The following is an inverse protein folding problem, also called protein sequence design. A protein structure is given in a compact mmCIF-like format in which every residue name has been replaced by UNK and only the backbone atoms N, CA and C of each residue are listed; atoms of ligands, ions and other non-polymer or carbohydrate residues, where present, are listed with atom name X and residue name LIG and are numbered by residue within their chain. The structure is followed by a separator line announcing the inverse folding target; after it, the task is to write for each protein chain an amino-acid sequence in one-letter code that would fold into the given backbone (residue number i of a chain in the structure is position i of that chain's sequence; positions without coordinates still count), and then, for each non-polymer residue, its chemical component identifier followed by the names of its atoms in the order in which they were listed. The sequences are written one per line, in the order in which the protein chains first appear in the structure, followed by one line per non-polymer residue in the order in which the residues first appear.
data_IF_851986923736
#
_entry.id   IF_851986923736
#
_cell.length_a   1.000
_cell.length_b   1.000
_cell.length_c   1.000
_cell.angle_alpha   90.00
_cell.angle_beta   90.00
_cell.angle_gamma   90.00
#
_symmetry.space_group_name_H-M   'P 1'
#
loop_
_entity.id
_entity.type
_entity.pdbx_description
1 polymer ?
#
# COMPACT_ATOMS: atom_id res chain seq x y z
N UNK A 1 22.52 -3.32 11.24
CA UNK A 1 21.02 -3.09 12.10
C UNK A 1 20.20 -3.50 11.15
N UNK A 2 19.81 -4.80 11.65
CA UNK A 2 18.10 -5.31 10.51
C UNK A 2 17.73 -4.37 10.13
N UNK A 3 17.42 -3.61 9.18
CA UNK A 3 16.61 -2.64 8.69
C UNK A 3 14.79 -3.40 9.44
N UNK A 4 13.90 -2.44 9.78
CA UNK A 4 12.66 -2.53 9.92
C UNK A 4 11.65 -3.01 9.05
N UNK A 5 11.03 -4.14 9.24
CA UNK A 5 10.41 -4.47 7.36
C UNK A 5 9.35 -3.68 7.77
N UNK A 6 8.94 -3.08 6.43
CA UNK A 6 7.84 -2.35 6.21
C UNK A 6 6.85 -3.20 5.72
N UNK A 7 5.58 -2.04 6.41
CA UNK A 7 4.68 -3.01 6.39
C UNK A 7 3.14 -2.01 6.01
N UNK A 8 2.33 -2.72 4.73
CA UNK A 8 1.66 -2.01 3.89
C UNK A 8 0.37 -2.93 3.84
N UNK A 9 -0.90 -2.04 4.40
CA UNK A 9 -2.34 -2.52 4.73
C UNK A 9 -2.27 -2.42 3.25
N UNK A 10 -3.75 -3.19 2.45
CA UNK A 10 -4.55 -3.42 1.40
C UNK A 10 -5.99 -3.41 1.69
N UNK A 11 -6.40 -2.73 1.42
CA UNK A 11 -8.19 -2.30 1.76
C UNK A 11 -8.68 -3.32 1.09
N UNK A 12 -10.32 -3.64 1.87
CA UNK A 12 -11.38 -4.56 0.99
C UNK A 12 -11.87 -4.36 1.56
N UNK A 13 -13.07 -3.42 1.88
CA UNK A 13 -14.19 -3.33 2.65
C UNK A 13 -15.71 -4.04 2.56
N UNK A 14 -15.56 -4.74 1.14
CA UNK A 14 -16.06 -5.94 0.68
C UNK A 14 -16.04 -7.32 1.40
N UNK A 15 -15.13 -7.49 2.08
CA UNK A 15 -14.82 -8.04 3.64
C UNK A 15 -15.72 -8.43 4.45
N UNK A 16 -15.95 -7.02 5.20
CA UNK A 16 -16.84 -7.03 5.79
C UNK A 16 -18.43 -7.26 5.74
N UNK A 17 -19.27 -8.01 6.31
CA UNK A 17 -20.18 -8.74 5.98
C UNK A 17 -21.97 -7.94 6.57
N UNK A 18 -21.51 -6.87 6.47
CA UNK A 18 -22.43 -5.51 6.40
C UNK A 18 -22.90 -4.95 5.28
N UNK A 19 -24.00 -3.67 5.62
CA UNK A 19 -24.22 -2.91 4.50
C UNK A 19 -23.27 -2.01 4.30
N UNK A 20 -23.36 -1.44 3.35
CA UNK A 20 -22.54 -0.01 2.88
C UNK A 20 -21.87 0.98 4.01
N UNK A 21 -23.39 1.39 4.54
CA UNK A 21 -22.55 2.95 5.68
C UNK A 21 -21.73 2.43 7.05
N UNK A 22 -22.11 0.65 7.56
CA UNK A 22 -21.05 0.05 8.23
C UNK A 22 -19.85 -0.70 7.81
N UNK A 23 -19.77 -1.20 6.42
CA UNK A 23 -18.31 -1.39 5.84
C UNK A 23 -17.76 -0.03 5.83
N UNK A 24 -17.65 0.93 5.53
CA UNK A 24 -17.25 2.38 5.56
C UNK A 24 -16.67 2.53 6.67
N UNK A 25 -17.93 2.83 7.86
CA UNK A 25 -17.31 3.01 8.91
C UNK A 25 -16.01 2.19 9.81
N UNK A 26 -16.08 0.52 9.36
CA UNK A 26 -16.03 -0.65 9.94
C UNK A 26 -13.98 -0.13 9.29
N UNK A 27 -14.07 0.17 7.71
CA UNK A 27 -12.89 0.05 7.43
C UNK A 27 -12.31 1.63 7.48
N UNK A 28 -12.88 2.98 8.16
CA UNK A 28 -12.19 4.17 8.82
C UNK A 28 -11.59 3.32 10.01
N UNK A 29 -12.26 2.82 11.11
CA UNK A 29 -11.71 2.06 11.91
C UNK A 29 -10.39 1.09 11.97
N UNK A 30 -10.36 0.29 10.75
CA UNK A 30 -9.25 -0.41 10.56
C UNK A 30 -8.09 0.34 10.22
N UNK A 31 -8.07 1.19 9.35
CA UNK A 31 -7.55 2.27 8.90
C UNK A 31 -6.41 2.88 10.33
N UNK A 32 -7.73 3.51 11.15
CA UNK A 32 -7.38 3.91 12.38
C UNK A 32 -6.24 3.17 13.18
N UNK A 33 -6.80 2.12 13.41
CA UNK A 33 -6.24 0.47 13.80
C UNK A 33 -4.31 0.82 13.47
N UNK A 34 -4.71 0.47 12.46
CA UNK A 34 -3.11 0.24 11.21
C UNK A 34 -1.90 1.40 11.33
N UNK A 35 -2.88 2.77 11.60
CA UNK A 35 -2.14 4.24 11.77
C UNK A 35 -1.34 4.31 13.13
N UNK A 36 -2.12 3.84 14.27
CA UNK A 36 -1.79 3.80 15.74
C UNK A 36 -1.00 2.66 15.99
N UNK A 37 -1.28 1.63 15.10
CA UNK A 37 0.19 0.04 15.57
C UNK A 37 1.29 0.25 14.67
N UNK A 38 1.33 1.58 14.25
CA UNK A 38 2.25 1.84 13.24
C UNK A 38 2.77 1.21 11.85
N UNK A 39 1.73 0.54 10.87
CA UNK A 39 1.77 0.72 9.87
C UNK A 39 2.32 1.62 9.42
N UNK A 40 3.14 1.35 7.83
CA UNK A 40 3.81 2.33 7.35
C UNK A 40 3.26 3.09 5.56
N UNK A 41 2.34 2.21 5.42
CA UNK A 41 1.63 2.21 4.40
C UNK A 41 0.26 1.87 3.72
N UNK A 42 -0.95 2.33 4.01
CA UNK A 42 -2.39 1.68 3.06
C UNK A 42 -2.81 2.36 1.93
N UNK A 43 -3.12 1.01 1.77
CA UNK A 43 -3.67 1.33 -0.16
C UNK A 43 -5.06 1.43 -0.47
N UNK A 44 -5.62 2.42 -0.14
CA UNK A 44 -7.23 2.52 -0.51
C UNK A 44 -7.85 1.81 -1.68
N UNK A 45 -8.13 0.43 -2.00
CA UNK A 45 -8.08 -0.33 -2.59
C UNK A 45 -9.65 -0.58 -2.80
N UNK A 46 -10.71 -0.09 -3.15
CA UNK A 46 -12.14 0.06 -3.22
C UNK A 46 -12.60 -0.10 -4.79
N UNK A 47 -12.54 -0.91 -5.42
CA UNK A 47 -12.23 -1.39 -7.11
C UNK A 47 -14.31 -0.99 -7.58
N UNK A 48 -14.71 -1.40 -6.45
CA UNK A 48 -16.34 -1.17 -7.17
C UNK A 48 -16.92 -0.05 -6.80
N UNK A 49 -16.24 0.91 -5.82
CA UNK A 49 -16.85 2.42 -5.77
C UNK A 49 -16.82 3.14 -6.88
N UNK A 50 -18.26 3.94 -7.16
CA UNK A 50 -17.83 5.32 -8.34
C UNK A 50 -16.39 6.21 -7.98
N UNK A 51 -16.46 6.87 -8.73
CA UNK A 51 -14.67 7.64 -8.45
C UNK A 51 -15.55 8.57 -7.44
N UNK A 52 -16.75 9.31 -7.53
CA UNK A 52 -17.25 10.17 -6.09
C UNK A 52 -17.14 9.87 -5.41
N UNK A 53 -17.57 8.61 -4.72
CA UNK A 53 -17.52 7.50 -3.35
C UNK A 53 -16.18 7.21 -3.08
N UNK A 54 -15.54 6.59 -3.79
CA UNK A 54 -14.01 6.91 -3.50
C UNK A 54 -13.34 8.05 -3.30
N UNK A 55 -13.35 9.05 -3.58
CA UNK A 55 -13.11 10.55 -3.31
C UNK A 55 -13.11 10.77 -2.10
N UNK A 56 -14.74 10.71 -1.51
CA UNK A 56 -15.29 11.03 -0.25
C UNK A 56 -14.69 10.18 0.98
N UNK A 57 -14.52 8.47 0.67
CA UNK A 57 -13.73 8.08 1.44
C UNK A 57 -12.23 7.82 1.60
N UNK A 58 -11.87 8.76 0.41
CA UNK A 58 -10.39 9.05 0.43
C UNK A 58 -10.12 9.95 1.16
N UNK A 59 -11.07 10.91 1.34
CA UNK A 59 -10.77 12.68 1.59
C UNK A 59 -11.26 12.54 3.32
N UNK A 60 -12.28 11.54 4.05
CA UNK A 60 -12.22 10.79 5.18
C UNK A 60 -11.23 10.44 5.98
N UNK A 61 -10.13 9.51 4.93
CA UNK A 61 -9.14 8.55 5.91
C UNK A 61 -8.40 9.46 5.74
N UNK A 62 -7.77 10.46 4.93
CA UNK A 62 -7.09 11.37 5.27
C UNK A 62 -6.98 12.45 6.21
N UNK A 63 -8.16 12.70 6.56
CA UNK A 63 -8.56 13.74 7.66
C UNK A 63 -8.53 12.89 8.67
N UNK A 64 -9.04 11.61 8.91
CA UNK A 64 -8.76 10.85 9.99
C UNK A 64 -6.91 10.47 10.40
N UNK A 65 -6.02 10.09 9.19
CA UNK A 65 -4.85 9.94 9.10
C UNK A 65 -4.33 11.58 9.73
N UNK A 66 -4.27 12.42 9.23
CA UNK A 66 -4.14 13.76 10.06
C UNK A 66 -4.17 13.84 11.50
N UNK A 67 -5.65 13.63 11.55
CA UNK A 67 -5.49 14.04 13.36
C UNK A 67 -4.97 13.24 13.97
N UNK A 68 -4.53 11.90 13.79
CA UNK A 68 -3.66 11.24 14.52
C UNK A 68 -2.52 11.40 14.43
N UNK A 69 -1.53 12.12 13.55
CA UNK A 69 -0.58 12.79 13.45
C UNK A 69 -0.36 13.33 14.11
N UNK A 70 -1.32 14.44 14.35
CA UNK A 70 -0.98 15.79 15.48
C UNK A 70 -0.64 15.27 16.72
N UNK A 71 -1.16 13.88 17.61
CA UNK A 71 -1.22 13.55 18.59
C UNK A 71 0.12 12.52 18.88
N UNK A 72 0.71 12.10 18.35
CA UNK A 72 1.60 10.78 18.43
C UNK A 72 3.16 11.03 17.78
N UNK A 73 4.11 10.54 18.46
CA UNK A 73 5.17 10.90 17.64
C UNK A 73 5.79 9.61 17.31
N UNK A 74 4.64 8.92 16.69
CA UNK A 74 5.25 7.92 16.28
C UNK A 74 5.05 8.06 14.29
N UNK A 75 5.69 7.29 13.25
CA UNK A 75 6.06 7.88 11.99
C UNK A 75 4.85 7.70 11.20
N UNK A 76 4.52 8.54 10.06
CA UNK A 76 3.21 8.90 9.72
C UNK A 76 3.16 7.95 8.90
N UNK A 77 2.30 6.94 8.78
CA UNK A 77 1.35 6.45 7.72
C UNK A 77 0.88 6.92 6.60
N UNK A 78 1.27 6.64 5.35
CA UNK A 78 1.04 7.22 3.96
C UNK A 78 -0.07 5.85 3.62
N UNK A 79 -1.09 7.16 3.06
CA UNK A 79 -2.40 6.27 2.42
C UNK A 79 -1.77 6.62 0.48
N UNK A 80 -2.20 5.65 0.13
CA UNK A 80 -1.64 5.59 -1.06
C UNK A 80 -3.55 4.93 -1.89
N UNK A 81 -3.89 5.77 -2.63
CA UNK A 81 -4.75 5.22 -3.67
C UNK A 81 -4.28 4.23 -4.82
N UNK A 82 -5.20 3.12 -4.67
CA UNK A 82 -4.97 2.16 -5.48
C UNK A 82 -5.44 2.68 -7.24
N UNK A 83 -4.68 2.80 -7.87
CA UNK A 83 -4.66 3.14 -9.28
C UNK A 83 -5.29 4.27 -10.21
N UNK A 84 -5.97 5.58 -9.53
CA UNK A 84 -6.36 6.54 -9.89
C UNK A 84 -5.68 7.34 -9.14
N UNK A 85 -4.82 8.25 -10.09
CA UNK A 85 -3.87 9.14 -9.60
C UNK A 85 -4.39 10.84 -9.61
N UNK A 86 -5.90 10.87 -10.14
CA UNK A 86 -6.98 11.75 -10.11
C UNK A 86 -7.20 12.14 -9.14
N UNK A 87 -7.61 11.00 -8.77
CA UNK A 87 -8.40 10.68 -6.82
C UNK A 87 -7.36 11.02 -5.73
N UNK A 88 -6.09 11.01 -6.48
CA UNK A 88 -5.11 10.92 -5.31
C UNK A 88 -4.34 12.57 -5.46
N UNK A 89 -4.39 13.20 -6.46
CA UNK A 89 -4.02 14.60 -6.22
C UNK A 89 -5.09 15.23 -6.02
N UNK A 90 -6.36 14.66 -6.68
CA UNK A 90 -7.66 15.49 -5.66
C UNK A 90 -8.13 16.05 -4.52
N UNK A 91 -7.58 14.76 -3.57
CA UNK A 91 -7.54 14.14 -2.38
C UNK A 91 -6.65 14.96 -1.63
N UNK A 92 -5.27 15.09 -1.93
CA UNK A 92 -3.90 15.42 -1.16
C UNK A 92 -3.31 14.27 -0.70
N UNK A 93 -4.03 13.02 -0.76
CA UNK A 93 -3.43 12.16 -0.88
C UNK A 93 -1.70 11.35 -0.85
N UNK A 94 -0.87 10.74 0.02
CA UNK A 94 0.55 11.06 0.39
C UNK A 94 1.20 9.91 -1.11
N UNK A 95 0.43 9.01 -1.77
CA UNK A 95 0.63 8.79 -3.36
C UNK A 95 -0.41 7.95 -4.10
N UNK A 96 0.11 6.96 -5.05
CA UNK A 96 -0.67 6.37 -5.33
C UNK A 96 0.15 4.98 -5.74
N UNK A 97 -0.74 3.53 -5.83
CA UNK A 97 -0.50 2.13 -6.10
C UNK A 97 -0.80 2.05 -7.85
N UNK A 98 0.20 1.62 -8.62
CA UNK A 98 -0.01 1.67 -9.94
C UNK A 98 0.21 -0.02 -10.26
N UNK A 99 -0.44 -0.34 -11.10
CA UNK A 99 -0.46 -1.62 -11.74
C UNK A 99 0.76 -1.38 -12.80
N UNK A 100 1.01 -2.92 -13.49
CA UNK A 100 2.29 -2.94 -14.42
C UNK A 100 1.30 -2.07 -15.33
N UNK A 101 0.73 -2.05 -15.63
CA UNK A 101 -0.06 -1.35 -17.27
C UNK A 101 -0.18 0.42 -16.95
N UNK A 102 -0.18 0.35 -15.71
CA UNK A 102 -1.26 1.82 -15.69
C UNK A 102 0.15 2.90 -16.40
N UNK A 103 0.02 3.98 -16.11
CA UNK A 103 0.79 5.01 -16.63
C UNK A 103 2.56 4.78 -15.60
N UNK A 104 3.56 5.18 -16.16
CA UNK A 104 4.41 4.94 -15.99
C UNK A 104 4.70 5.90 -14.83
N UNK A 105 5.58 5.36 -13.29
CA UNK A 105 6.14 6.29 -12.15
C UNK A 105 6.27 7.70 -12.32
N UNK A 106 7.06 7.61 -13.40
CA UNK A 106 8.07 9.16 -13.82
C UNK A 106 7.16 9.88 -14.17
N UNK A 107 5.84 9.49 -15.21
CA UNK A 107 4.69 10.36 -15.57
C UNK A 107 4.28 11.13 -14.30
N UNK A 108 3.54 10.05 -13.37
CA UNK A 108 2.73 10.25 -12.24
C UNK A 108 4.02 11.22 -11.50
N UNK A 109 4.94 11.60 -11.43
CA UNK A 109 5.73 12.35 -10.47
C UNK A 109 6.18 13.20 -11.34
N UNK A 110 6.03 13.37 -12.55
CA UNK A 110 5.89 14.83 -13.66
C UNK A 110 4.35 15.49 -13.08
N UNK A 111 3.30 15.04 -13.41
CA UNK A 111 1.92 15.23 -12.79
C UNK A 111 1.97 15.50 -11.50
N UNK A 112 2.60 15.10 -10.50
CA UNK A 112 2.49 15.47 -9.41
C UNK A 112 2.75 16.97 -8.89
N UNK A 113 4.57 17.02 -9.60
CA UNK A 113 4.99 18.13 -9.49
C UNK A 113 4.06 19.39 -9.85
N UNK A 114 3.98 19.31 -11.04
CA UNK A 114 2.61 20.02 -12.12
C UNK A 114 1.38 20.66 -10.74
N UNK A 115 0.72 19.97 -10.50
CA UNK A 115 -0.39 19.95 -9.53
C UNK A 115 -0.25 20.49 -8.36
N UNK A 116 0.65 20.20 -7.77
CA UNK A 116 1.18 20.29 -6.80
C UNK A 116 1.46 21.86 -5.99
N UNK A 117 1.79 22.17 -7.14
CA UNK A 117 2.42 23.82 -7.14
C UNK A 117 1.25 24.77 -7.26
N UNK A 118 0.00 24.77 -7.04
CA UNK A 118 -0.94 25.63 -6.77
C UNK A 118 -1.88 25.33 -5.73
N UNK A 119 -2.01 24.08 -4.77
CA UNK A 119 -3.50 23.64 -3.66
C UNK A 119 -3.05 24.56 -2.43
N UNK A 120 -3.61 25.08 -2.16
CA UNK A 120 -3.10 25.34 -0.17
C UNK A 120 -3.26 24.54 0.36
N UNK A 121 -3.68 23.58 0.40
CA UNK A 121 -3.71 21.98 1.31
C UNK A 121 -1.99 21.62 1.20
N UNK A 122 -1.41 21.62 -0.13
CA UNK A 122 0.15 21.51 0.36
C UNK A 122 0.93 22.68 0.06
N UNK A 123 0.50 23.72 0.46
CA UNK A 123 1.86 24.63 1.43
C UNK A 123 2.85 24.30 2.28
N UNK A 124 2.35 22.76 3.27
CA UNK A 124 3.15 22.86 4.25
C UNK A 124 4.10 21.38 4.21
N UNK A 125 4.30 20.90 2.71
CA UNK A 125 5.26 20.13 2.24
C UNK A 125 5.12 19.59 0.80
N UNK A 126 6.37 19.94 0.05
CA UNK A 126 5.97 19.56 -1.34
C UNK A 126 7.35 17.93 -1.35
N UNK A 127 6.23 17.20 -0.46
CA UNK A 127 6.94 15.67 -0.57
C UNK A 127 6.57 15.13 -1.74
N UNK A 128 7.48 14.05 -2.30
CA UNK A 128 7.96 13.68 -3.84
C UNK A 128 6.13 12.66 -3.47
N UNK A 129 5.32 11.99 -3.76
CA UNK A 129 4.81 11.37 -3.85
C UNK A 129 5.43 10.07 -3.61
N UNK A 130 5.08 9.03 -2.79
CA UNK A 130 5.06 8.02 -2.75
C UNK A 130 4.23 6.84 -3.63
N UNK A 131 5.07 6.66 -4.86
CA UNK A 131 4.55 5.74 -6.02
C UNK A 131 4.63 4.10 -6.08
N UNK A 132 3.91 3.16 -5.43
CA UNK A 132 4.06 1.96 -5.40
C UNK A 132 3.39 1.31 -6.64
N UNK A 133 4.15 0.09 -7.29
CA UNK A 133 3.98 -0.72 -8.30
C UNK A 133 3.82 -1.86 -7.97
N UNK A 134 2.44 -2.54 -8.84
CA UNK A 134 2.26 -3.84 -8.57
C UNK A 134 3.15 -4.83 -9.86
N UNK A 135 3.98 -5.46 -9.31
CA UNK A 135 4.99 -6.88 -10.23
C UNK A 135 4.65 -8.18 -9.95
N UNK A 136 4.88 -9.13 -11.07
CA UNK A 136 4.88 -9.87 -11.30
C UNK A 136 5.58 -10.77 -11.97
N UNK A 137 6.65 -10.12 -12.45
CA UNK A 137 8.28 -10.49 -12.72
C UNK A 137 9.26 -9.67 -12.49
N UNK A 138 10.32 -10.52 -12.30
CA UNK A 138 11.50 -9.73 -12.08
C UNK A 138 11.87 -8.27 -13.50
N UNK A 139 11.45 -8.87 -14.23
CA UNK A 139 10.95 -7.72 -15.46
C UNK A 139 10.69 -6.66 -15.22
N UNK A 140 9.41 -7.11 -14.83
CA UNK A 140 8.32 -5.60 -14.53
C UNK A 140 9.08 -4.74 -13.24
N UNK A 141 9.93 -5.70 -12.48
CA UNK A 141 10.20 -5.21 -10.98
C UNK A 141 11.66 -4.06 -11.72
N UNK A 142 11.91 -4.36 -12.46
CA UNK A 142 13.48 -3.97 -13.09
C UNK A 142 12.82 -2.57 -13.73
N UNK A 143 11.98 -2.54 -14.55
CA UNK A 143 11.20 -1.28 -14.90
C UNK A 143 11.05 -0.31 -13.54
N UNK A 144 10.08 -0.88 -12.98
CA UNK A 144 9.52 0.18 -11.65
C UNK A 144 10.73 0.55 -11.13
N UNK A 145 11.64 -0.14 -10.89
CA UNK A 145 13.27 0.63 -10.45
C UNK A 145 13.69 1.58 -11.76
N UNK A 146 13.78 1.78 -12.63
CA UNK A 146 14.08 2.68 -13.68
C UNK A 146 13.19 3.49 -13.84
N UNK A 147 11.94 3.29 -13.42
CA UNK A 147 11.36 4.50 -13.82
C UNK A 147 11.01 5.48 -12.04
N UNK A 148 12.05 5.04 -11.78
CA UNK A 148 11.98 5.59 -9.71
C UNK A 148 10.45 5.29 -9.33
N UNK A 149 10.23 4.70 -9.65
CA UNK A 149 8.80 4.06 -8.29
C UNK A 149 9.63 4.33 -6.68
N UNK A 150 8.80 4.20 -6.10
CA UNK A 150 9.39 4.33 -4.38
C UNK A 150 9.54 3.15 -3.70
N UNK A 151 8.72 1.76 -3.83
CA UNK A 151 8.83 0.46 -4.05
C UNK A 151 7.69 -0.52 -5.11
N UNK A 152 8.50 -1.80 -5.07
CA UNK A 152 7.93 -2.79 -5.56
C UNK A 152 7.03 -3.84 -4.99
N UNK A 153 5.66 -4.39 -5.38
CA UNK A 153 4.70 -4.93 -4.15
C UNK A 153 5.00 -6.11 -5.36
N UNK A 154 5.55 -7.10 -4.84
CA UNK A 154 6.10 -8.35 -5.76
C UNK A 154 5.32 -9.56 -5.53
N UNK A 155 3.91 -10.13 -6.61
CA UNK A 155 2.73 -11.17 -6.06
C UNK A 155 2.75 -11.99 -7.22
N UNK A 156 2.08 -13.06 -6.96
CA UNK A 156 1.99 -13.81 -5.65
C UNK A 156 2.84 -14.63 -5.34
N UNK A 157 3.19 -14.48 -4.13
CA UNK A 157 4.61 -14.78 -3.42
C UNK A 157 4.29 -16.35 -2.89
N UNK A 158 2.79 -16.51 -2.58
CA UNK A 158 2.58 -18.00 -2.17
C UNK A 158 0.77 -17.85 -2.67
N UNK A 159 0.09 -19.48 -2.72
CA UNK A 159 -0.96 -19.55 -3.21
C UNK A 159 -2.15 -18.83 -2.19
N UNK A 160 -3.13 -17.95 -3.21
CA UNK A 160 -4.27 -17.34 -2.80
C UNK A 160 -5.84 -18.53 -2.32
N UNK A 161 -5.81 -18.50 -1.13
CA UNK A 161 -7.11 -19.56 -0.58
C UNK A 161 -8.22 -19.43 -2.03
N UNK A 162 -8.57 -18.54 -2.46
CA UNK A 162 -9.55 -18.37 -3.67
C UNK A 162 -9.52 -17.93 -4.60
N UNK A 163 -8.23 -18.08 -4.95
CA UNK A 163 -7.38 -17.93 -6.78
C UNK A 163 -6.67 -19.39 -7.44
N UNK A 164 -7.75 -20.16 -7.53
CA UNK A 164 -6.97 -21.73 -8.42
C UNK A 164 -6.33 -21.55 -9.45
N UNK A 165 -6.63 -20.55 -9.97
CA UNK A 165 -5.66 -19.86 -11.15
C UNK A 165 -4.98 -18.87 -10.92
N UNK A 166 -4.06 -18.61 -10.05
CA UNK A 166 -2.34 -17.82 -10.10
C UNK A 166 -1.40 -18.81 -9.51
N UNK A 167 -0.52 -19.58 -10.89
CA UNK A 167 0.23 -20.06 -10.28
C UNK A 167 0.84 -18.97 -9.40
N UNK A 168 2.04 -19.73 -8.02
CA UNK A 168 2.51 -18.72 -7.50
C UNK A 168 4.23 -18.18 -7.78
N UNK A 169 4.80 -17.29 -7.31
CA UNK A 169 5.88 -16.78 -8.53
C UNK A 169 6.96 -17.90 -7.06
N UNK A 170 6.80 -18.03 -6.15
CA UNK A 170 7.72 -18.70 -4.94
C UNK A 170 8.38 -17.67 -4.39
N UNK A 171 9.65 -18.03 -3.07
CA UNK A 171 10.56 -17.22 -2.43
C UNK A 171 11.71 -17.24 -3.49
N UNK A 172 12.09 -18.06 -4.38
CA UNK A 172 13.00 -18.05 -5.59
C UNK A 172 12.58 -17.12 -6.35
N UNK A 173 11.99 -16.85 -6.92
CA UNK A 173 11.82 -15.90 -7.90
C UNK A 173 12.00 -14.30 -6.79
N UNK A 174 11.18 -13.96 -5.55
CA UNK A 174 11.00 -13.28 -4.44
C UNK A 174 12.61 -12.90 -5.02
N UNK A 175 13.22 -13.85 -4.16
CA UNK A 175 14.91 -13.46 -4.46
C UNK A 175 15.63 -13.18 -5.23
N UNK A 176 15.13 -13.28 -6.71
CA UNK A 176 15.76 -12.63 -7.58
C UNK A 176 15.10 -11.03 -7.64
N UNK A 177 13.83 -10.81 -7.28
CA UNK A 177 13.23 -9.59 -7.89
C UNK A 177 13.84 -8.32 -6.53
N UNK A 178 13.85 -9.20 -5.36
CA UNK A 178 14.81 -8.60 -4.18
C UNK A 178 16.89 -8.30 -4.69
N UNK A 179 17.18 -8.35 -5.97
CA UNK A 179 17.96 -7.46 -6.41
C UNK A 179 18.25 -6.83 -6.87
N UNK A 180 17.11 -6.26 -7.74
CA UNK A 180 16.71 -4.78 -7.99
C UNK A 180 17.32 -4.14 -7.05
N UNK A 181 17.61 -2.66 -7.78
CA UNK A 181 17.81 -1.68 -6.77
C UNK A 181 16.40 -0.36 -6.42
N UNK A 182 15.82 -1.65 -5.91
CA UNK A 182 14.40 -0.77 -5.24
C UNK A 182 13.93 -1.63 -4.17
N UNK A 183 13.38 -1.17 -3.05
CA UNK A 183 12.69 -1.76 -2.17
C UNK A 183 11.83 -2.69 -2.65
N UNK A 184 11.54 -4.18 -2.32
CA UNK A 184 10.53 -4.94 -2.50
C UNK A 184 9.59 -5.16 -1.35
N UNK A 185 8.18 -5.42 -1.37
CA UNK A 185 7.26 -5.77 -0.38
C UNK A 185 6.63 -7.01 -1.12
N UNK A 186 6.65 -7.89 -0.31
CA UNK A 186 6.12 -9.31 -0.69
C UNK A 186 4.40 -9.41 -0.55
N UNK A 187 3.77 -9.72 -1.49
CA UNK A 187 2.01 -10.16 -1.28
C UNK A 187 1.71 -11.59 -2.01
N UNK A 188 0.49 -11.74 -1.66
CA UNK A 188 -0.40 -13.36 -2.20
C UNK A 188 -0.08 -13.89 -1.39
N UNK A 189 -0.94 -14.37 -0.33
CA UNK A 189 -0.94 -16.01 0.70
C UNK A 189 0.13 -15.53 1.48
N UNK A 190 0.33 -14.30 2.15
CA UNK A 190 0.80 -14.00 3.30
C UNK A 190 0.15 -14.21 5.06
N UNK A 191 0.69 -15.25 5.47
CA UNK A 191 0.30 -15.23 6.61
C UNK A 191 1.64 -15.06 7.54
N UNK A 192 1.36 -14.93 8.97
CA UNK A 192 2.37 -15.11 10.06
C UNK A 192 3.52 -15.25 9.97
N UNK A 193 3.03 -17.10 9.54
CA UNK A 193 3.99 -18.26 9.75
C UNK A 193 4.64 -18.05 8.41
N UNK A 194 4.55 -17.86 7.27
CA UNK A 194 6.02 -17.92 6.29
C UNK A 194 5.83 -16.08 6.09
N UNK A 195 5.47 -14.60 6.70
CA UNK A 195 6.25 -13.77 6.77
C UNK A 195 7.59 -13.67 6.56
N UNK A 196 8.38 -14.27 7.58
CA UNK A 196 9.40 -14.43 7.72
C UNK A 196 10.05 -14.31 6.65
N UNK A 197 9.69 -16.11 5.92
CA UNK A 197 10.71 -16.69 4.97
C UNK A 197 10.54 -15.66 3.74
N UNK A 198 9.79 -14.27 3.57
CA UNK A 198 9.35 -13.17 2.41
C UNK A 198 11.03 -12.54 2.47
N UNK A 199 11.13 -12.39 4.27
CA UNK A 199 12.02 -10.99 4.46
C UNK A 199 13.55 -11.81 4.21
N UNK A 200 13.49 -13.19 4.56
CA UNK A 200 14.49 -13.86 4.66
C UNK A 200 15.31 -13.98 3.03
N UNK A 201 14.38 -14.13 2.51
CA UNK A 201 14.32 -14.26 1.08
C UNK A 201 14.64 -12.67 0.13
N UNK A 202 15.18 -11.37 1.15
CA UNK A 202 15.66 -10.34 1.08
C UNK A 202 13.99 -9.28 0.80
N UNK A 203 12.82 -9.56 0.94
CA UNK A 203 12.05 -8.29 0.73
C UNK A 203 12.52 -7.81 2.15
N UNK A 204 12.14 -5.95 1.28
CA UNK A 204 12.25 -4.81 2.26
C UNK A 204 10.44 -5.03 3.36
N UNK A 205 9.87 -5.93 3.22
CA UNK A 205 8.58 -5.91 3.69
C UNK A 205 7.38 -6.23 3.34
N UNK A 206 6.29 -6.15 3.86
CA UNK A 206 5.13 -7.00 3.19
C UNK A 206 3.72 -6.55 3.03
N UNK A 207 3.25 -6.84 2.33
CA UNK A 207 2.32 -6.71 1.55
C UNK A 207 0.81 -7.15 1.57
N UNK A 208 -0.29 -7.14 2.24
CA UNK A 208 -1.47 -7.83 3.10
C UNK A 208 -2.52 -7.37 3.14
N UNK A 209 -3.95 -8.32 2.19
CA UNK A 209 -5.07 -7.94 2.59
C UNK A 209 -5.23 -8.14 4.31
N UNK A 210 -6.16 -9.84 4.02
CA UNK A 210 -6.36 -10.60 5.08
C UNK A 210 -5.50 -10.60 6.45
N UNK A 211 -3.97 -10.41 6.16
CA UNK A 211 -3.72 -10.42 7.12
C UNK A 211 -4.02 -9.08 8.43
N UNK A 212 -4.10 -8.30 7.84
CA UNK A 212 -4.49 -7.08 8.66
C UNK A 212 -5.84 -6.93 8.99
N UNK A 213 -6.85 -7.00 7.94
CA UNK A 213 -8.15 -7.36 8.04
C UNK A 213 -8.54 -7.94 8.65
N UNK A 214 -8.26 -9.52 9.23
CA UNK A 214 -9.00 -10.32 9.76
C UNK A 214 -8.35 -10.03 10.96
N UNK A 215 -7.47 -9.49 11.47
CA UNK A 215 -6.41 -9.94 12.57
C UNK A 215 -6.13 -8.82 13.82
N UNK A 216 -5.94 -8.42 15.13
CA UNK A 216 -5.69 -7.49 15.40
C UNK A 216 -4.12 -6.65 15.03
N UNK A 217 -3.90 -5.73 14.66
CA UNK A 217 -3.22 -5.26 13.53
C UNK A 217 -1.72 -4.68 14.71
N UNK A 218 -2.01 -4.61 15.83
CA UNK A 218 -0.94 -4.63 16.68
C UNK A 218 -0.18 -5.88 17.45
N UNK A 219 -0.40 -6.63 17.08
CA UNK A 219 -0.40 -8.01 16.88
C UNK A 219 0.50 -8.59 16.28
N UNK A 220 0.30 -8.38 14.92
CA UNK A 220 0.89 -8.42 13.33
C UNK A 220 2.34 -7.38 13.78
N UNK A 221 1.74 -6.31 14.07
CA UNK A 221 2.84 -5.54 13.84
C UNK A 221 4.07 -5.23 14.68
N UNK A 222 3.81 -6.24 15.78
CA UNK A 222 4.74 -6.73 16.94
C UNK A 222 5.46 -8.21 16.64
N UNK A 223 4.53 -9.19 15.70
CA UNK A 223 5.18 -10.12 15.60
C UNK A 223 6.12 -9.97 14.37
N UNK A 224 6.13 -8.87 13.75
CA UNK A 224 7.10 -8.79 12.29
C UNK A 224 7.75 -7.53 12.22
N UNK A 225 8.11 -7.14 13.75
CA UNK A 225 9.02 -6.02 14.01
C UNK A 225 9.99 -6.54 15.34
#
# INVERSE_FOLDING_TARGET
MPTRGLLYYITDRTAFADDEPTRRRRLLEKIAEAARAGVDYIQLREKDLPVRDLESLAQEAITLLNQLRTGHKSLPTALLINHRTDVALATGADGVHLRADDISPQEVSTIWKKCGAGTPARELSPRRPVIAVSCHSVAEVTQAASQAATFAVFAPVFEKKDSANSKPAGLAALCEACKADIPILALGGITLSNAHSCLEAGAAGIAAIRLFQENNIAEIVRALR
#
